data_IF_575080403663
#
_entry.id   IF_575080403663
#
_cell.length_a   1.000
_cell.length_b   1.000
_cell.length_c   1.000
_cell.angle_alpha   90.00
_cell.angle_beta   90.00
_cell.angle_gamma   90.00
#
_symmetry.space_group_name_H-M   'P 1'
#
loop_
_entity.id
_entity.type
_entity.pdbx_description
1 polymer ?
#
# COMPACT_ATOMS: atom_id res chain seq x y z
N UNK A 1 11.73 1.51 15.37
CA UNK A 1 11.13 2.04 14.63
C UNK A 1 11.51 0.31 13.28
N UNK A 2 10.90 -0.36 13.03
CA UNK A 2 10.72 -1.34 12.29
C UNK A 2 11.02 -1.04 10.52
N UNK A 3 12.10 -0.77 9.84
CA UNK A 3 11.99 0.00 8.67
C UNK A 3 11.87 -2.40 7.67
N UNK A 4 11.18 -2.41 7.96
CA UNK A 4 10.16 -3.37 6.66
C UNK A 4 10.83 -3.30 5.33
N UNK A 5 12.16 -3.45 5.40
CA UNK A 5 12.86 -3.16 3.87
C UNK A 5 12.39 -3.72 2.81
N UNK A 6 11.79 -2.66 1.92
CA UNK A 6 11.45 -2.34 0.76
C UNK A 6 11.59 -3.68 -0.32
N UNK A 7 10.54 -4.57 -0.13
CA UNK A 7 10.27 -5.40 -0.81
C UNK A 7 11.43 -6.75 -1.37
N UNK A 8 12.92 -6.62 -1.49
CA UNK A 8 13.83 -6.90 -2.10
C UNK A 8 14.04 -6.47 -3.41
N UNK A 9 14.29 -5.08 -3.30
CA UNK A 9 15.32 -4.78 -5.14
C UNK A 9 13.67 -4.84 -5.79
N UNK A 10 12.65 -5.20 -6.12
CA UNK A 10 11.81 -5.22 -6.91
C UNK A 10 11.44 -3.97 -7.88
N UNK A 11 11.79 -2.63 -7.30
CA UNK A 11 11.25 -1.40 -8.01
C UNK A 11 12.66 -0.22 -7.88
N UNK A 12 13.68 -1.00 -7.56
CA UNK A 12 14.81 -0.26 -6.97
C UNK A 12 14.62 1.22 -6.19
N UNK A 13 13.47 1.00 -5.72
CA UNK A 13 13.11 2.03 -4.70
C UNK A 13 12.40 3.56 -5.35
N UNK A 14 11.71 2.79 -6.51
CA UNK A 14 11.24 4.28 -7.20
C UNK A 14 9.63 4.21 -7.22
N UNK A 15 9.28 3.41 -6.07
CA UNK A 15 7.42 3.20 -6.07
C UNK A 15 7.23 2.88 -4.74
N UNK A 16 6.13 3.72 -4.85
CA UNK A 16 5.30 3.51 -3.22
C UNK A 16 3.82 2.48 -3.66
N UNK A 17 3.75 1.65 -2.75
CA UNK A 17 2.60 0.70 -2.53
C UNK A 17 2.25 0.87 -1.00
N UNK A 18 0.90 1.18 -0.47
CA UNK A 18 0.27 0.71 1.03
C UNK A 18 0.09 -0.63 1.33
N UNK A 19 0.34 -1.23 2.31
CA UNK A 19 0.20 -2.48 3.24
C UNK A 19 -0.76 -2.15 3.93
N UNK A 20 -1.73 -2.87 4.41
CA UNK A 20 -2.63 -2.77 6.13
C UNK A 20 -2.81 -4.05 6.31
N UNK A 21 -2.13 -3.85 7.63
CA UNK A 21 -2.66 -5.42 8.48
C UNK A 21 -3.86 -4.76 8.95
N UNK A 22 -4.97 -5.97 9.22
CA UNK A 22 -5.80 -5.81 9.92
C UNK A 22 -6.03 -7.20 10.59
N UNK A 23 -6.07 -6.60 12.20
CA UNK A 23 -5.53 -7.83 13.25
C UNK A 23 -6.93 -8.59 13.82
N UNK A 24 -8.15 -7.44 13.03
CA UNK A 24 -9.25 -8.36 13.15
C UNK A 24 -9.78 -9.73 12.34
N UNK A 25 -9.70 -8.93 11.18
CA UNK A 25 -9.48 -10.12 10.04
C UNK A 25 -8.54 -11.16 9.83
N UNK A 26 -7.32 -10.87 10.93
CA UNK A 26 -6.15 -11.62 10.50
C UNK A 26 -5.90 -11.23 9.16
N UNK A 27 -5.82 -10.23 8.52
CA UNK A 27 -5.10 -10.08 6.98
C UNK A 27 -4.10 -9.41 6.72
N UNK A 28 -3.35 -9.57 6.09
CA UNK A 28 -2.03 -8.39 5.01
C UNK A 28 -2.44 -8.62 3.76
N UNK A 29 -2.55 -7.02 3.51
CA UNK A 29 -3.24 -6.42 2.19
C UNK A 29 -2.83 -5.50 1.84
N UNK A 30 -2.15 -5.60 0.51
CA UNK A 30 -1.85 -4.71 -0.35
C UNK A 30 -2.19 -3.84 -1.33
N UNK A 31 -2.25 -2.67 -1.71
CA UNK A 31 -2.96 -1.55 -2.24
C UNK A 31 -1.74 -1.20 -3.39
N UNK A 32 -2.03 -1.38 -4.64
CA UNK A 32 -0.68 -1.02 -5.84
C UNK A 32 -1.09 -0.90 -6.68
N UNK A 33 -1.20 0.53 -6.78
CA UNK A 33 -1.68 1.50 -7.89
C UNK A 33 -0.82 0.99 -9.49
N UNK A 34 0.25 0.17 -9.18
CA UNK A 34 0.91 -0.26 -10.80
C UNK A 34 0.84 -1.38 -10.64
N UNK A 35 0.01 -2.35 -9.49
CA UNK A 35 0.23 -4.20 -9.90
C UNK A 35 1.73 -4.64 -10.08
N UNK A 36 2.71 -3.93 -9.17
CA UNK A 36 3.81 -4.75 -9.11
C UNK A 36 4.25 -5.88 -8.22
N UNK A 37 3.50 -5.84 -6.76
CA UNK A 37 3.60 -6.82 -5.92
C UNK A 37 2.52 -7.80 -6.53
N UNK A 38 3.04 -8.92 -6.15
CA UNK A 38 2.54 -10.27 -5.99
C UNK A 38 2.73 -11.05 -4.59
N UNK A 39 1.45 -12.39 -4.35
CA UNK A 39 1.19 -13.17 -2.86
C UNK A 39 3.14 -13.49 -2.58
N UNK A 40 3.47 -13.56 -3.70
CA UNK A 40 5.07 -14.22 -3.37
C UNK A 40 5.81 -12.84 -2.35
N UNK A 41 5.54 -12.06 -2.94
CA UNK A 41 6.36 -10.86 -2.21
C UNK A 41 5.60 -10.23 -0.57
N UNK A 42 4.04 -10.58 -0.67
CA UNK A 42 3.42 -10.58 0.81
C UNK A 42 4.02 -11.64 1.62
N UNK A 43 3.96 -12.77 1.53
CA UNK A 43 4.74 -13.82 1.99
C UNK A 43 6.33 -14.05 2.41
N UNK A 44 6.98 -12.92 1.38
CA UNK A 44 8.00 -12.84 1.79
C UNK A 44 8.21 -11.45 3.08
N UNK A 45 7.19 -11.15 2.81
CA UNK A 45 6.64 -9.67 3.91
C UNK A 45 6.46 -10.25 5.28
N UNK A 46 5.11 -10.94 5.08
CA UNK A 46 4.77 -11.61 6.13
C UNK A 46 5.92 -13.18 7.22
N UNK A 47 6.89 -13.42 6.37
CA UNK A 47 7.82 -13.95 7.13
C UNK A 47 8.93 -13.26 7.76
N UNK A 48 9.61 -11.87 7.30
CA UNK A 48 10.25 -10.93 7.75
C UNK A 48 9.60 -10.06 8.85
N UNK A 49 8.09 -9.92 9.20
CA UNK A 49 7.26 -9.42 10.11
C UNK A 49 7.19 -10.54 11.34
N UNK A 50 6.93 -11.85 10.68
CA UNK A 50 7.19 -13.17 11.77
C UNK A 50 8.56 -13.28 12.45
N UNK A 51 9.49 -12.77 11.95
CA UNK A 51 10.86 -12.68 12.03
C UNK A 51 10.88 -11.91 13.23
N UNK A 52 10.03 -10.84 13.30
CA UNK A 52 10.72 -9.34 13.88
C UNK A 52 10.00 -9.66 15.06
N UNK A 53 8.73 -10.79 15.61
CA UNK A 53 8.42 -11.25 16.63
C UNK A 53 6.81 -10.59 16.23
N UNK A 54 6.31 -9.61 15.63
CA UNK A 54 5.08 -9.45 14.62
C UNK A 54 4.31 -10.95 14.79
N UNK A 55 2.89 -10.89 15.60
CA UNK A 55 1.93 -11.69 15.42
C UNK A 55 1.26 -11.81 14.33
N UNK A 56 1.95 -12.14 13.12
CA UNK A 56 0.88 -12.09 11.84
C UNK A 56 1.08 -13.60 11.48
N UNK A 57 1.45 -14.44 12.01
CA UNK A 57 2.27 -15.59 11.85
C UNK A 57 0.42 -16.41 10.85
N UNK A 58 -0.46 -16.64 11.56
CA UNK A 58 -1.90 -17.25 10.73
C UNK A 58 -2.88 -16.35 9.66
N UNK A 59 -2.00 -15.04 9.26
CA UNK A 59 -2.24 -13.72 8.69
C UNK A 59 -2.87 -13.84 7.34
N UNK A 60 -4.32 -13.79 6.40
CA UNK A 60 -4.17 -14.31 5.15
C UNK A 60 -3.44 -12.87 4.36
N UNK A 61 -2.31 -13.51 3.19
CA UNK A 61 -2.02 -12.42 2.50
C UNK A 61 -3.25 -12.20 1.45
N UNK A 62 -3.32 -10.78 0.66
CA UNK A 62 -3.99 -10.37 0.16
C UNK A 62 -3.70 -9.21 -1.08
N UNK A 63 -4.01 -9.32 -2.40
CA UNK A 63 -3.30 -8.36 -3.35
C UNK A 63 -5.04 -7.81 -3.45
N UNK A 64 -5.33 -6.30 -3.43
CA UNK A 64 -6.47 -6.13 -3.66
C UNK A 64 -6.56 -5.59 -4.65
N UNK A 65 -7.24 -5.52 -5.43
CA UNK A 65 -7.75 -4.63 -6.76
C UNK A 65 -8.33 -3.36 -6.39
N UNK A 66 -7.52 -2.50 -7.33
CA UNK A 66 -7.44 -0.74 -6.70
C UNK A 66 -7.03 -0.16 -7.95
N UNK A 67 -7.74 1.11 -8.28
CA UNK A 67 -7.48 2.02 -9.24
C UNK A 67 -5.92 1.98 -9.54
N UNK A 68 -6.00 2.18 -11.00
CA UNK A 68 -4.34 2.22 -11.25
C UNK A 68 -3.98 3.62 -11.69
N UNK A 69 -2.93 3.67 -11.56
CA UNK A 69 -2.20 5.13 -11.84
C UNK A 69 -1.59 4.92 -13.48
N UNK A 70 -1.95 6.05 -14.06
CA UNK A 70 -1.53 6.07 -15.74
C UNK A 70 0.08 6.25 -16.19
N UNK A 71 0.72 6.84 -14.77
CA UNK A 71 1.97 7.70 -14.89
C UNK A 71 2.94 6.99 -14.08
N UNK A 72 4.27 7.33 -13.61
CA UNK A 72 5.10 6.73 -13.16
C UNK A 72 5.27 7.55 -11.72
N UNK A 73 4.78 8.96 -11.25
CA UNK A 73 4.96 9.71 -10.53
C UNK A 73 4.07 9.72 -9.51
N UNK A 74 2.77 8.99 -9.23
CA UNK A 74 1.51 9.12 -8.45
C UNK A 74 1.59 8.22 -7.61
N UNK A 75 2.31 7.11 -7.58
CA UNK A 75 2.28 6.22 -6.38
C UNK A 75 2.54 6.48 -4.75
N UNK A 76 2.99 7.41 -4.46
CA UNK A 76 2.85 8.31 -3.63
C UNK A 76 1.15 8.91 -3.17
N UNK A 77 1.09 9.68 -4.20
CA UNK A 77 -0.88 9.86 -3.86
C UNK A 77 -1.52 9.35 -4.16
N UNK A 78 -1.27 8.27 -4.69
CA UNK A 78 -2.35 7.32 -4.74
C UNK A 78 -2.58 6.39 -3.28
N UNK A 79 -1.37 6.16 -2.68
CA UNK A 79 -1.17 5.12 -1.44
C UNK A 79 -1.32 6.50 -0.08
N UNK A 80 -1.42 7.62 -0.06
CA UNK A 80 -2.38 8.35 0.73
C UNK A 80 -3.66 8.06 0.52
N UNK A 81 -3.81 8.70 -0.57
CA UNK A 81 -5.83 8.45 -1.11
C UNK A 81 -6.12 7.55 -0.94
N UNK A 82 -5.87 6.33 -0.81
CA UNK A 82 -6.05 4.94 -0.48
C UNK A 82 -6.42 4.95 1.12
N UNK A 83 -5.13 5.38 2.11
CA UNK A 83 -5.55 5.04 2.60
C UNK A 83 -6.61 6.31 3.94
N UNK A 84 -6.67 7.29 3.17
CA UNK A 84 -7.80 8.24 3.69
C UNK A 84 -8.95 7.18 3.22
N UNK A 85 -9.21 6.57 2.24
CA UNK A 85 -10.43 6.54 1.69
C UNK A 85 -10.72 5.02 2.23
N UNK A 86 -9.58 3.79 3.22
CA UNK A 86 -9.78 2.92 4.47
C UNK A 86 -10.26 3.53 5.41
N UNK A 87 -9.46 4.23 5.99
CA UNK A 87 -9.83 4.86 7.72
C UNK A 87 -11.32 5.46 7.48
N UNK A 88 -11.70 6.20 6.39
CA UNK A 88 -12.91 6.35 6.12
C UNK A 88 -14.28 5.41 5.66
N UNK A 89 -14.03 4.20 6.15
CA UNK A 89 -14.47 2.74 5.61
C UNK A 89 -15.64 2.84 4.09
N UNK A 90 -14.64 3.20 3.21
CA UNK A 90 -15.27 3.42 1.81
C UNK A 90 -15.19 2.33 1.43
N UNK A 91 -16.36 1.46 1.19
CA UNK A 91 -16.77 0.12 0.37
C UNK A 91 -15.96 0.07 -1.29
N UNK A 92 -15.98 1.00 -1.76
CA UNK A 92 -14.57 0.72 -3.25
C UNK A 92 -13.91 2.10 -3.22
N UNK A 93 -12.48 1.32 -2.84
CA UNK A 93 -11.54 2.09 -3.33
C UNK A 93 -11.49 2.63 -5.08
N UNK A 94 -11.85 4.13 -5.10
CA UNK A 94 -11.76 4.42 -6.49
C UNK A 94 -10.60 6.04 -6.04
N UNK A 95 -9.60 5.61 -6.45
CA UNK A 95 -8.80 6.89 -6.65
C UNK A 95 -8.96 7.58 -8.30
N UNK A 96 -9.00 8.59 -8.67
CA UNK A 96 -8.99 8.88 -10.06
C UNK A 96 -7.82 10.56 -10.26
N UNK A 97 -7.38 10.44 -11.37
CA UNK A 97 -6.14 11.49 -11.77
C UNK A 97 -6.23 13.35 -11.21
N UNK A 98 -7.48 13.51 -11.06
CA UNK A 98 -8.27 14.87 -10.09
C UNK A 98 -8.13 14.71 -8.61
N UNK A 99 -8.32 13.44 -7.67
CA UNK A 99 -8.10 13.55 -6.55
C UNK A 99 -6.56 13.02 -6.11
N UNK A 100 -5.77 13.11 -6.93
CA UNK A 100 -4.28 13.03 -7.05
C UNK A 100 -3.72 14.69 -7.23
N UNK A 101 -4.40 15.58 -8.53
CA UNK A 101 -4.07 16.44 -8.47
C UNK A 101 -4.60 17.58 -7.41
N UNK A 102 -5.50 17.20 -7.05
CA UNK A 102 -6.19 18.20 -5.68
C UNK A 102 -5.19 17.99 -4.38
N UNK A 103 -4.83 16.18 -4.23
CA UNK A 103 -3.75 16.27 -3.18
C UNK A 103 -2.57 16.76 -3.14
N UNK A 104 -1.87 17.12 -4.37
CA UNK A 104 -0.62 17.47 -4.53
C UNK A 104 -0.82 19.19 -4.53
N UNK A 105 -1.78 19.53 -4.96
CA UNK A 105 -1.90 21.29 -4.72
C UNK A 105 -2.02 21.73 -2.77
N UNK A 106 -2.91 20.53 -2.55
CA UNK A 106 -3.12 20.86 -0.92
C UNK A 106 -1.94 20.34 -0.13
N UNK A 107 -0.82 19.40 -0.52
CA UNK A 107 0.17 19.20 -0.10
C UNK A 107 1.66 20.62 -0.08
N UNK A 108 1.34 21.03 -1.55
CA UNK A 108 2.05 22.19 -1.64
C UNK A 108 2.18 23.76 -1.14
N UNK A 109 0.58 23.62 -0.74
CA UNK A 109 0.25 24.55 0.25
C UNK A 109 1.01 24.50 1.44
N UNK A 110 1.45 23.45 1.94
CA UNK A 110 2.22 23.10 3.38
C UNK A 110 3.64 23.07 3.35
N UNK A 111 4.20 23.40 2.48
CA UNK A 111 5.59 23.17 2.36
C UNK A 111 6.32 24.62 1.90
#
# INVERSE_FOLDING_TARGET
>A
MFLIGNTGGLVNGVHWSLLVIDNVKKTIQSFDSFSSLSIKHLNRIKKKLTNAKVNVKDYACLIRDCSRQSNNDDCGPYCLLFAKQIINNVATLKVTAKDVEELREQCSIIA
#
